data_IF_026975126506
#
_entry.id   IF_026975126506
#
_cell.length_a   1.000
_cell.length_b   1.000
_cell.length_c   1.000
_cell.angle_alpha   90.00
_cell.angle_beta   90.00
_cell.angle_gamma   90.00
#
_symmetry.space_group_name_H-M   'P 1'
#
loop_
_entity.id
_entity.type
_entity.pdbx_description
1 polymer ?
#
# COMPACT_ATOMS: atom_id res chain seq x y z
N UNK A 1 19.02 22.09 9.16
CA UNK A 1 18.84 23.71 9.44
C UNK A 1 17.77 24.26 7.85
N UNK A 2 18.88 24.11 7.08
CA UNK A 2 17.91 24.47 5.64
C UNK A 2 17.10 23.12 5.31
N UNK A 3 17.27 21.89 5.03
CA UNK A 3 16.53 21.27 4.61
C UNK A 3 15.31 21.17 5.82
N UNK A 4 15.31 21.10 7.06
CA UNK A 4 14.05 21.57 8.07
C UNK A 4 12.98 22.40 7.44
N UNK A 5 13.57 23.40 7.33
CA UNK A 5 12.72 24.42 6.88
C UNK A 5 12.20 24.86 5.14
N UNK A 6 12.53 23.97 4.48
CA UNK A 6 11.82 23.13 2.83
C UNK A 6 11.12 22.15 3.15
N UNK A 7 11.27 21.24 4.26
CA UNK A 7 10.14 19.99 4.50
C UNK A 7 8.81 20.61 5.07
N UNK A 8 8.86 22.03 6.14
CA UNK A 8 8.14 22.48 6.98
C UNK A 8 7.21 23.24 5.76
N UNK A 9 7.78 23.82 4.87
CA UNK A 9 6.86 24.28 3.48
C UNK A 9 6.30 23.24 2.66
N UNK A 10 6.91 22.06 2.84
CA UNK A 10 6.31 21.18 1.88
C UNK A 10 5.34 20.43 2.65
N UNK A 11 4.81 20.49 3.62
CA UNK A 11 4.26 19.67 4.79
C UNK A 11 3.40 20.46 4.71
N UNK A 12 3.35 21.99 4.68
CA UNK A 12 2.20 23.07 4.67
C UNK A 12 1.78 22.95 3.59
N UNK A 13 2.21 22.94 2.13
CA UNK A 13 1.88 23.04 0.87
C UNK A 13 0.70 21.69 0.88
N UNK A 14 1.24 20.74 0.89
CA UNK A 14 0.29 19.30 1.15
C UNK A 14 -0.46 19.41 2.23
N UNK A 15 -0.86 19.72 2.84
CA UNK A 15 -1.82 20.29 3.96
C UNK A 15 -3.16 20.70 3.77
N UNK A 16 -2.45 22.13 3.05
CA UNK A 16 -3.49 23.27 2.16
C UNK A 16 -3.99 22.07 1.07
N UNK A 17 -3.16 21.83 0.32
CA UNK A 17 -3.72 20.83 -1.03
C UNK A 17 -4.56 19.61 -1.05
N UNK A 18 -4.31 19.44 0.61
CA UNK A 18 -5.95 18.34 0.62
C UNK A 18 -6.69 18.78 1.47
N UNK A 19 -6.20 20.18 2.13
CA UNK A 19 -8.02 20.43 2.65
C UNK A 19 -8.31 21.14 1.84
N UNK A 20 -8.29 21.87 0.73
CA UNK A 20 -8.57 23.04 -0.11
C UNK A 20 -9.46 22.04 -1.25
N UNK A 21 -9.40 20.65 -1.22
CA UNK A 21 -10.01 20.02 -2.17
C UNK A 21 -11.59 19.79 -1.94
N UNK A 22 -12.64 20.18 -3.00
CA UNK A 22 -13.59 19.53 -2.16
C UNK A 22 -13.96 18.40 -2.61
N UNK A 23 -13.60 17.06 -2.71
CA UNK A 23 -13.85 16.03 -2.35
C UNK A 23 -13.55 15.40 -0.98
N UNK A 24 -12.56 16.49 -0.24
CA UNK A 24 -12.10 16.40 0.71
C UNK A 24 -12.59 17.20 1.84
N UNK A 25 -14.09 17.87 1.64
CA UNK A 25 -14.51 18.73 2.81
C UNK A 25 -15.40 17.73 3.90
N UNK A 26 -15.19 16.04 3.43
CA UNK A 26 -15.88 15.83 5.05
C UNK A 26 -14.43 16.13 6.03
N UNK A 27 -13.16 15.64 5.58
CA UNK A 27 -11.90 15.68 6.77
C UNK A 27 -12.47 17.55 7.16
N UNK A 28 -12.14 18.44 6.37
CA UNK A 28 -12.51 19.88 6.81
C UNK A 28 -13.64 19.68 8.11
N UNK A 29 -15.09 19.29 7.75
CA UNK A 29 -15.72 19.49 8.76
C UNK A 29 -15.65 18.47 9.35
N UNK A 30 -14.53 17.73 9.89
CA UNK A 30 -14.66 17.01 10.80
C UNK A 30 -13.66 17.20 11.86
N UNK A 31 -12.64 18.25 11.20
CA UNK A 31 -11.92 19.27 11.88
C UNK A 31 -12.33 20.12 12.78
N UNK A 32 -13.20 21.18 11.73
CA UNK A 32 -14.33 22.62 12.55
C UNK A 32 -15.64 21.86 13.54
N UNK A 33 -15.78 20.76 13.53
CA UNK A 33 -16.64 19.86 14.28
C UNK A 33 -15.81 19.52 15.56
N UNK A 34 -14.52 19.60 15.81
CA UNK A 34 -13.33 18.84 16.65
C UNK A 34 -13.65 17.59 16.82
N UNK A 35 -13.80 17.27 15.91
CA UNK A 35 -13.86 15.36 15.71
C UNK A 35 -12.47 14.91 15.36
N UNK A 36 -11.32 15.56 14.60
CA UNK A 36 -10.24 15.30 14.64
C UNK A 36 -9.34 16.84 15.41
N UNK A 37 -8.54 16.57 16.12
CA UNK A 37 -7.86 17.07 16.66
C UNK A 37 -6.63 17.89 15.65
N UNK A 38 -6.62 19.07 15.62
CA UNK A 38 -5.54 20.23 14.92
C UNK A 38 -4.44 19.82 14.92
N UNK A 39 -3.40 19.18 16.01
CA UNK A 39 -2.41 18.37 16.22
C UNK A 39 -2.35 17.33 15.72
N UNK A 40 -3.31 16.16 15.70
CA UNK A 40 -2.98 15.25 15.13
C UNK A 40 -2.67 15.06 13.31
N UNK A 41 -3.63 16.14 12.96
CA UNK A 41 -3.62 16.98 11.95
C UNK A 41 -2.28 16.83 10.97
N UNK A 42 -1.53 17.98 12.43
CA UNK A 42 -0.02 18.07 11.53
C UNK A 42 1.11 16.86 11.54
N UNK A 43 0.75 15.87 12.05
CA UNK A 43 1.30 14.94 12.05
C UNK A 43 0.95 13.58 11.15
N UNK A 44 -0.06 13.81 10.53
CA UNK A 44 -0.80 13.06 9.67
C UNK A 44 -0.07 12.60 8.03
N UNK A 45 0.32 11.57 8.01
CA UNK A 45 1.04 11.58 6.61
C UNK A 45 0.15 11.69 5.65
N UNK A 46 0.33 12.14 4.21
CA UNK A 46 -0.10 13.05 2.84
C UNK A 46 -0.93 11.65 2.72
N UNK A 47 -1.27 10.84 2.90
CA UNK A 47 -1.73 9.76 2.64
C UNK A 47 -3.11 9.97 3.39
N UNK A 48 -3.18 9.38 5.10
CA UNK A 48 -4.15 10.16 5.70
C UNK A 48 -4.56 10.91 5.62
N UNK A 49 -4.67 12.42 4.93
CA UNK A 49 -4.77 13.28 4.44
C UNK A 49 -5.87 13.41 3.35
N UNK A 50 -5.79 12.10 2.56
CA UNK A 50 -6.47 11.82 1.49
C UNK A 50 -8.06 11.36 1.69
N UNK A 51 -8.56 11.83 0.87
CA UNK A 51 -10.17 11.40 0.55
C UNK A 51 -10.45 10.24 0.84
N UNK A 52 -11.86 9.81 2.04
CA UNK A 52 -12.03 8.34 2.27
C UNK A 52 -12.02 7.49 1.12
N UNK A 53 -12.35 7.65 -0.45
CA UNK A 53 -12.85 7.57 -1.32
C UNK A 53 -10.90 6.96 -2.03
N UNK A 54 -10.11 7.46 -1.96
CA UNK A 54 -8.73 7.27 -2.54
C UNK A 54 -7.87 6.85 -1.67
N UNK A 55 -8.00 6.83 -0.07
CA UNK A 55 -8.11 5.75 0.73
C UNK A 55 -8.52 4.33 0.92
N UNK A 56 -9.88 4.27 0.29
CA UNK A 56 -10.55 2.82 -0.15
C UNK A 56 -9.63 2.79 -1.09
N UNK A 57 -9.56 3.15 -2.42
CA UNK A 57 -8.63 2.68 -3.59
C UNK A 57 -7.44 2.32 -3.44
N UNK A 58 -6.70 2.96 -2.14
CA UNK A 58 -5.05 2.59 -2.32
C UNK A 58 -5.16 1.65 -1.20
N UNK A 59 -6.14 1.81 -0.12
CA UNK A 59 -6.08 0.15 0.32
C UNK A 59 -5.96 -1.09 -0.32
N UNK A 60 -7.09 -1.02 -0.73
CA UNK A 60 -7.64 -1.80 -2.10
C UNK A 60 -6.23 -2.57 -2.71
N UNK A 61 -5.55 -1.35 -3.55
CA UNK A 61 -4.57 -1.94 -3.95
C UNK A 61 -3.41 -2.26 -3.60
N UNK A 62 -2.94 -1.36 -2.18
CA UNK A 62 -2.23 -2.51 -1.14
C UNK A 62 -2.27 -4.24 -1.03
N UNK A 63 -3.54 -4.17 -0.82
CA UNK A 63 -4.10 -5.55 -0.63
C UNK A 63 -3.89 -6.27 -1.53
N UNK A 64 -3.80 -6.01 -2.64
CA UNK A 64 -3.95 -6.61 -4.17
C UNK A 64 -2.41 -6.56 -4.45
N UNK A 65 -1.50 -6.04 -4.20
CA UNK A 65 -0.02 -5.99 -4.04
C UNK A 65 0.47 -7.10 -3.51
N UNK A 66 -0.12 -6.83 -1.96
CA UNK A 66 0.51 -8.04 -0.72
C UNK A 66 0.02 -9.47 -1.14
N UNK A 67 -1.26 -9.54 -1.82
CA UNK A 67 -1.73 -10.68 -2.21
C UNK A 67 -0.73 -11.43 -3.60
N UNK A 68 -0.99 -10.65 -4.42
CA UNK A 68 -0.27 -10.91 -5.80
C UNK A 68 1.46 -11.26 -5.53
N UNK A 69 2.01 -10.69 -4.16
CA UNK A 69 3.55 -10.83 -3.59
C UNK A 69 3.55 -11.95 -3.02
N UNK A 70 2.40 -12.49 -2.34
CA UNK A 70 2.43 -13.86 -1.65
C UNK A 70 2.64 -14.98 -2.48
N UNK A 71 1.48 -14.98 -3.51
CA UNK A 71 1.25 -15.50 -4.55
C UNK A 71 2.34 -16.18 -5.42
N UNK A 72 3.25 -15.07 -6.13
CA UNK A 72 4.56 -15.29 -6.60
C UNK A 72 5.42 -15.86 -5.64
N UNK A 73 5.77 -15.72 -4.46
CA UNK A 73 6.73 -16.19 -3.63
C UNK A 73 6.34 -17.72 -3.23
N UNK A 74 5.39 -18.20 -3.41
CA UNK A 74 4.46 -19.71 -3.35
C UNK A 74 4.96 -19.91 -4.86
N UNK A 75 4.90 -19.50 -6.01
CA UNK A 75 4.57 -20.05 -7.12
C UNK A 75 5.87 -20.39 -8.07
N UNK A 76 7.52 -19.62 -7.16
CA UNK A 76 8.50 -19.75 -7.42
C UNK A 76 9.47 -20.98 -8.16
N UNK A 77 8.59 -22.14 -7.90
CA UNK A 77 9.08 -23.87 -8.21
C UNK A 77 8.21 -23.97 -9.51
N UNK A 78 8.85 -24.04 -10.83
CA UNK A 78 8.13 -24.45 -12.07
C UNK A 78 7.72 -25.79 -11.68
N UNK A 79 6.17 -26.02 -11.42
CA UNK A 79 5.80 -27.14 -11.15
C UNK A 79 5.48 -27.91 -12.44
N UNK A 80 5.91 -29.27 -13.22
CA UNK A 80 5.55 -29.55 -13.95
C UNK A 80 4.46 -31.11 -13.72
N UNK A 81 3.61 -31.87 -14.22
CA UNK A 81 3.13 -33.14 -14.44
C UNK A 81 3.72 -33.78 -14.84
N UNK A 82 4.67 -33.83 -16.09
CA UNK A 82 5.86 -34.81 -16.28
C UNK A 82 5.86 -36.14 -15.38
N UNK A 83 6.26 -35.67 -14.14
CA UNK A 83 7.10 -36.97 -13.77
C UNK A 83 5.57 -36.99 -12.05
N UNK A 84 5.39 -37.90 -11.28
CA UNK A 84 4.76 -38.88 -10.91
C UNK A 84 5.78 -38.62 -9.55
N UNK A 85 5.79 -38.11 -8.16
CA UNK A 85 6.32 -38.40 -6.73
C UNK A 85 5.94 -39.74 -6.55
N UNK A 86 6.97 -40.36 -6.03
CA UNK A 86 7.13 -42.25 -5.56
C UNK A 86 6.68 -42.05 -4.26
N UNK A 87 6.68 -40.68 -3.96
CA UNK A 87 6.08 -41.00 -2.11
C UNK A 87 5.03 -40.31 -1.71
N UNK A 88 4.36 -39.00 -2.82
CA UNK A 88 2.81 -39.23 -2.04
C UNK A 88 1.81 -39.51 -3.72
N UNK A 89 2.44 -39.83 -4.57
CA UNK A 89 1.83 -40.35 -5.84
C UNK A 89 1.46 -38.93 -6.48
N UNK A 90 1.77 -37.98 -6.16
CA UNK A 90 1.03 -35.97 -6.57
C UNK A 90 1.83 -36.04 -7.84
N UNK A 91 1.26 -35.83 -8.98
CA UNK A 91 2.30 -35.17 -10.13
C UNK A 91 2.60 -33.51 -10.01
N UNK A 92 3.20 -33.10 -8.84
CA UNK A 92 3.69 -31.92 -8.40
C UNK A 92 5.04 -31.68 -8.74
N UNK A 93 5.58 -32.27 -9.68
CA UNK A 93 7.23 -32.38 -9.46
C UNK A 93 8.03 -31.27 -10.21
N UNK A 94 9.15 -30.67 -9.60
CA UNK A 94 10.33 -29.17 -9.88
C UNK A 94 11.51 -30.39 -10.88
N UNK A 95 12.18 -29.90 -11.97
CA UNK A 95 13.51 -30.42 -12.73
C UNK A 95 14.10 -29.28 -12.72
N UNK A 96 15.83 -29.54 -12.34
CA UNK A 96 16.62 -28.63 -12.84
C UNK A 96 17.67 -29.55 -13.77
N UNK A 97 18.43 -28.98 -14.51
CA UNK A 97 18.68 -29.12 -15.80
C UNK A 97 20.14 -28.67 -15.26
N UNK A 98 21.15 -29.53 -14.99
CA UNK A 98 22.70 -29.28 -14.72
C UNK A 98 23.61 -29.56 -15.58
N UNK A 99 24.06 -28.91 -16.01
CA UNK A 99 25.45 -29.48 -17.24
C UNK A 99 26.76 -30.01 -16.52
N UNK A 100 26.95 -31.26 -17.43
CA UNK A 100 27.84 -32.40 -17.22
C UNK A 100 29.06 -32.17 -17.76
#
# INVERSE_FOLDING_TARGET
HEKDKNAYKTQIRVLVGNLSKPHNMSLCESIVTGRVVTSSVAEMTPDDLASDKRKAELEEMRKASQAKWQVNQTAGLAVTDQFKCGKCGQRKTTYFQMQT
#
